data_IF_788972746526
#
_entry.id   IF_788972746526
#
_cell.length_a   1.000
_cell.length_b   1.000
_cell.length_c   1.000
_cell.angle_alpha   90.00
_cell.angle_beta   90.00
_cell.angle_gamma   90.00
#
_symmetry.space_group_name_H-M   'P 1'
#
loop_
_entity.id
_entity.type
_entity.pdbx_description
1 polymer ?
#
# COMPACT_ATOMS: atom_id res chain seq x y z
N UNK A 1 26.73 38.54 -35.33
CA UNK A 1 26.69 37.56 -34.14
C UNK A 1 25.46 36.75 -34.06
N UNK A 2 25.83 35.50 -34.22
CA UNK A 2 24.88 34.50 -34.56
C UNK A 2 24.07 34.07 -33.52
N UNK A 3 22.82 34.34 -32.50
CA UNK A 3 22.67 34.10 -31.27
C UNK A 3 21.99 32.38 -31.66
N UNK A 4 22.59 31.52 -31.48
CA UNK A 4 22.17 30.37 -31.41
C UNK A 4 21.29 29.92 -29.58
N UNK A 5 20.14 30.05 -29.89
CA UNK A 5 19.03 29.81 -29.18
C UNK A 5 18.91 27.98 -29.04
N UNK A 6 19.54 27.87 -28.08
CA UNK A 6 19.57 26.36 -27.92
C UNK A 6 18.24 25.89 -27.33
N UNK A 7 17.46 25.18 -27.82
CA UNK A 7 16.28 24.42 -27.37
C UNK A 7 16.50 23.43 -26.51
N UNK A 8 15.66 24.34 -25.61
CA UNK A 8 16.01 23.53 -23.96
C UNK A 8 15.25 21.91 -24.26
N UNK A 9 15.59 20.94 -24.69
CA UNK A 9 14.94 19.81 -24.82
C UNK A 9 14.22 19.61 -23.33
N UNK A 10 13.14 19.77 -23.38
CA UNK A 10 12.26 19.57 -21.68
C UNK A 10 12.13 18.16 -22.29
N UNK A 11 12.71 17.44 -21.21
CA UNK A 11 12.80 16.01 -21.02
C UNK A 11 11.75 16.10 -19.94
N UNK A 12 10.47 15.28 -20.31
CA UNK A 12 9.38 15.50 -19.16
C UNK A 12 9.47 14.79 -18.02
N UNK A 13 9.72 15.29 -16.88
CA UNK A 13 10.21 15.65 -15.47
C UNK A 13 9.64 14.14 -15.40
N UNK A 14 10.14 13.01 -15.02
CA UNK A 14 9.60 11.83 -14.52
C UNK A 14 8.91 12.02 -13.03
N UNK A 15 7.90 11.17 -12.98
CA UNK A 15 7.65 11.05 -11.41
C UNK A 15 8.12 9.86 -10.53
N UNK A 16 8.16 9.91 -9.39
CA UNK A 16 8.95 9.12 -9.06
C UNK A 16 8.04 9.03 -7.61
N UNK A 17 7.88 7.63 -7.74
CA UNK A 17 7.42 7.08 -6.09
C UNK A 17 7.84 6.59 -4.94
N UNK A 18 8.71 7.03 -4.17
CA UNK A 18 9.59 6.58 -3.23
C UNK A 18 9.05 6.07 -2.15
N UNK A 19 9.72 4.70 -1.26
CA UNK A 19 9.38 4.38 -0.37
C UNK A 19 10.26 4.22 0.40
N UNK A 20 10.79 4.49 1.93
CA UNK A 20 11.95 4.51 2.61
C UNK A 20 10.85 4.17 4.26
N UNK A 21 11.24 2.77 4.69
CA UNK A 21 10.51 2.36 5.79
C UNK A 21 8.72 2.11 5.55
N UNK A 22 8.45 2.84 6.27
CA UNK A 22 6.82 3.04 6.02
C UNK A 22 6.31 4.73 5.66
N UNK A 23 7.64 5.23 5.41
CA UNK A 23 7.41 6.15 4.55
C UNK A 23 7.28 6.37 2.93
N UNK A 24 6.44 6.95 2.53
CA UNK A 24 6.23 7.39 1.14
C UNK A 24 6.19 8.06 0.29
N UNK A 25 6.73 8.77 -0.46
CA UNK A 25 6.98 10.52 -1.03
C UNK A 25 6.48 9.70 -2.96
N UNK A 26 5.97 11.01 -3.05
CA UNK A 26 6.03 11.49 -4.72
C UNK A 26 6.55 12.27 -5.10
N UNK A 27 7.39 12.48 -5.87
CA UNK A 27 7.82 13.76 -6.65
C UNK A 27 8.81 13.87 -7.64
N UNK A 28 8.79 14.65 -9.17
CA UNK A 28 8.95 14.88 -10.12
C UNK A 28 10.76 14.89 -9.94
N UNK A 29 11.67 14.65 -10.75
CA UNK A 29 12.98 14.87 -10.68
C UNK A 29 13.06 15.11 -12.50
N UNK A 30 13.60 16.44 -13.32
CA UNK A 30 13.58 17.00 -14.30
C UNK A 30 14.78 16.10 -14.91
N UNK A 31 16.01 15.82 -14.17
CA UNK A 31 17.16 15.37 -14.74
C UNK A 31 17.15 13.81 -14.30
N UNK A 32 17.40 12.85 -15.47
CA UNK A 32 16.91 11.56 -14.52
C UNK A 32 18.64 10.82 -14.75
N UNK A 33 19.65 11.63 -13.50
CA UNK A 33 20.69 10.98 -13.21
C UNK A 33 20.52 10.01 -11.89
N UNK A 34 21.85 9.07 -11.78
CA UNK A 34 21.64 8.86 -9.97
C UNK A 34 21.66 9.65 -8.66
N UNK A 35 22.85 9.83 -9.34
CA UNK A 35 23.46 11.01 -8.63
C UNK A 35 22.10 12.06 -8.27
N UNK A 36 21.17 12.69 -9.14
CA UNK A 36 20.31 13.41 -9.20
C UNK A 36 19.56 13.14 -8.07
N UNK A 37 18.82 11.91 -8.46
CA UNK A 37 18.01 11.00 -8.03
C UNK A 37 18.28 10.56 -6.16
N UNK A 38 19.51 10.37 -5.97
CA UNK A 38 20.33 10.04 -4.74
C UNK A 38 20.07 11.42 -3.70
N UNK A 39 19.85 12.59 -4.77
CA UNK A 39 20.05 13.75 -3.61
C UNK A 39 18.76 13.96 -3.33
N UNK A 40 17.45 14.16 -4.58
CA UNK A 40 16.29 13.88 -4.14
C UNK A 40 15.95 12.97 -3.17
N UNK A 41 16.35 12.24 -3.11
CA UNK A 41 15.61 11.22 -1.81
C UNK A 41 16.06 12.09 -1.01
N UNK A 42 17.12 12.21 -1.10
CA UNK A 42 17.74 12.57 0.63
C UNK A 42 17.20 13.35 1.21
N UNK A 43 16.84 14.98 0.26
CA UNK A 43 15.89 16.17 0.69
C UNK A 43 15.03 15.76 0.88
N UNK A 44 14.04 15.07 -0.09
CA UNK A 44 12.59 14.75 0.48
C UNK A 44 12.30 13.58 1.65
N UNK A 45 13.08 12.78 1.51
CA UNK A 45 13.02 11.92 3.37
C UNK A 45 13.78 12.28 4.55
N UNK A 46 14.17 13.92 4.28
CA UNK A 46 14.60 13.97 5.30
C UNK A 46 16.33 13.45 5.73
N UNK A 47 16.78 12.50 4.78
CA UNK A 47 17.91 11.68 5.62
C UNK A 47 19.23 12.22 5.72
N UNK A 48 20.21 11.97 6.95
CA UNK A 48 21.28 12.96 7.43
C UNK A 48 21.27 14.07 7.99
N UNK A 49 19.79 14.60 8.72
CA UNK A 49 19.25 15.31 9.06
C UNK A 49 20.74 15.22 10.97
N UNK A 50 20.39 14.09 11.09
CA UNK A 50 20.92 13.44 12.84
C UNK A 50 22.75 13.30 12.25
N UNK A 51 22.93 12.92 10.98
CA UNK A 51 24.49 12.97 10.55
C UNK A 51 24.71 12.93 9.20
N UNK A 52 25.61 13.59 8.96
CA UNK A 52 25.89 13.88 7.01
C UNK A 52 25.74 12.31 6.60
N UNK A 53 24.81 11.96 5.91
CA UNK A 53 24.97 11.30 4.72
C UNK A 53 25.35 11.61 3.52
N UNK A 54 26.64 11.07 3.02
CA UNK A 54 26.86 10.75 1.64
C UNK A 54 25.81 9.96 0.24
N UNK A 55 25.71 10.64 -0.38
CA UNK A 55 25.11 10.25 -1.59
C UNK A 55 24.99 8.80 -1.98
N UNK A 56 26.21 8.50 -1.62
CA UNK A 56 26.83 6.76 -2.17
C UNK A 56 26.33 6.15 -0.75
N UNK A 57 25.84 6.67 0.81
CA UNK A 57 25.52 5.88 1.45
C UNK A 57 24.03 5.30 1.43
N UNK A 58 23.44 5.89 0.57
CA UNK A 58 22.20 5.45 -0.33
C UNK A 58 21.63 4.35 -1.26
N UNK A 59 21.15 3.33 -0.81
CA UNK A 59 20.50 2.63 -1.51
C UNK A 59 19.37 2.68 -2.25
N UNK A 60 19.17 2.39 -3.55
CA UNK A 60 18.14 2.71 -4.56
C UNK A 60 17.66 1.65 -5.03
N UNK A 61 16.59 1.03 -5.19
CA UNK A 61 16.22 -0.39 -5.00
C UNK A 61 14.90 -0.07 -6.20
N UNK A 62 14.31 -1.27 -7.60
CA UNK A 62 12.96 -1.16 -7.94
C UNK A 62 12.70 -2.38 -7.88
N UNK A 63 11.41 -2.83 -8.36
CA UNK A 63 11.12 -4.26 -8.63
C UNK A 63 10.53 -4.72 -9.97
N UNK A 64 11.57 -5.44 -10.24
CA UNK A 64 11.79 -5.85 -11.94
C UNK A 64 10.16 -6.78 -12.35
N UNK A 65 10.12 -7.44 -13.09
CA UNK A 65 8.68 -8.06 -13.40
C UNK A 65 8.43 -9.22 -12.93
N UNK A 66 9.07 -9.66 -12.70
CA UNK A 66 9.87 -10.92 -11.52
C UNK A 66 9.24 -10.96 -10.25
N UNK A 67 9.66 -9.76 -10.34
CA UNK A 67 9.07 -9.07 -8.39
C UNK A 67 10.35 -8.95 -7.48
N UNK A 68 11.46 -9.25 -8.38
CA UNK A 68 13.00 -8.96 -7.54
C UNK A 68 13.07 -7.77 -7.35
N UNK A 69 13.96 -7.16 -6.29
CA UNK A 69 14.50 -6.17 -5.82
C UNK A 69 15.67 -5.81 -6.58
N UNK A 70 16.07 -5.03 -7.00
CA UNK A 70 16.95 -4.91 -8.56
C UNK A 70 17.91 -3.16 -8.16
N UNK A 71 19.20 -3.21 -7.39
CA UNK A 71 19.59 -2.42 -7.21
C UNK A 71 19.79 -1.32 -7.98
N UNK A 72 20.01 -0.11 -8.14
CA UNK A 72 20.23 1.29 -8.72
C UNK A 72 21.32 2.00 -9.07
N UNK A 73 22.79 1.43 -9.49
CA UNK A 73 24.02 2.04 -8.63
C UNK A 73 24.33 3.05 -10.53
N UNK A 74 24.17 2.50 -11.38
CA UNK A 74 24.46 3.00 -12.36
C UNK A 74 23.37 3.95 -13.13
N UNK A 75 23.58 4.93 -14.07
CA UNK A 75 22.82 5.37 -15.03
C UNK A 75 22.00 4.55 -15.87
N UNK A 76 22.76 3.41 -16.35
CA UNK A 76 21.91 2.52 -17.39
C UNK A 76 21.25 1.76 -16.63
N UNK A 77 21.25 1.66 -15.33
CA UNK A 77 20.20 0.74 -14.74
C UNK A 77 18.92 1.37 -14.30
N UNK A 78 18.75 2.99 -14.35
CA UNK A 78 18.55 3.77 -14.16
C UNK A 78 16.95 3.88 -15.16
N UNK A 79 17.78 3.92 -16.71
CA UNK A 79 17.11 4.16 -17.61
C UNK A 79 16.74 2.73 -18.27
N UNK A 80 17.27 1.59 -17.71
CA UNK A 80 16.08 0.28 -17.44
C UNK A 80 14.77 0.60 -16.80
N UNK A 81 15.22 1.39 -15.29
CA UNK A 81 14.10 1.00 -14.61
C UNK A 81 12.67 2.37 -15.17
N UNK A 82 13.26 2.87 -15.84
CA UNK A 82 12.05 4.42 -16.16
C UNK A 82 11.63 3.41 -17.17
N UNK A 83 12.46 2.83 -17.86
CA UNK A 83 11.45 2.17 -19.29
C UNK A 83 10.39 0.83 -18.47
N UNK A 84 11.11 0.11 -17.55
CA UNK A 84 10.10 -0.56 -17.31
C UNK A 84 8.22 0.25 -16.89
N UNK A 85 8.37 1.42 -15.96
CA UNK A 85 7.55 1.68 -15.40
C UNK A 85 6.51 2.66 -16.33
N UNK A 86 6.92 2.39 -18.01
CA UNK A 86 6.49 3.05 -18.98
C UNK A 86 6.39 4.31 -18.71
N UNK A 87 4.95 4.83 -19.29
CA UNK A 87 4.26 6.03 -18.63
C UNK A 87 3.57 6.09 -17.89
N UNK A 88 3.65 5.26 -16.52
CA UNK A 88 3.55 5.65 -14.94
C UNK A 88 4.71 6.19 -14.43
N UNK A 89 4.48 6.47 -13.12
CA UNK A 89 5.83 6.76 -11.59
C UNK A 89 6.72 5.95 -11.68
N UNK A 90 7.71 6.24 -11.55
CA UNK A 90 8.74 5.05 -11.41
C UNK A 90 8.84 4.65 -9.61
N UNK A 91 8.26 3.40 -9.38
CA UNK A 91 7.88 2.95 -8.37
C UNK A 91 9.68 2.66 -7.55
N UNK A 92 10.32 3.20 -6.64
CA UNK A 92 11.74 2.46 -5.98
C UNK A 92 11.49 2.79 -4.20
N UNK A 93 12.19 1.85 -3.64
CA UNK A 93 12.60 1.42 -2.32
C UNK A 93 13.76 1.95 -2.42
N UNK A 94 13.54 3.04 -1.16
CA UNK A 94 15.52 3.69 -0.92
C UNK A 94 15.83 2.83 0.64
N UNK A 95 16.49 2.93 0.98
CA UNK A 95 17.29 2.23 1.87
C UNK A 95 19.05 2.92 2.02
N UNK A 96 19.16 3.18 3.43
CA UNK A 96 20.40 3.64 3.85
C UNK A 96 21.35 2.92 4.58
N UNK A 97 22.52 2.51 3.34
CA UNK A 97 23.47 1.64 4.10
C UNK A 97 24.06 2.32 5.13
N UNK A 98 23.88 1.49 6.61
CA UNK A 98 24.96 1.91 7.63
C UNK A 98 26.14 1.80 7.37
N UNK A 99 26.62 2.45 8.40
CA UNK A 99 28.30 2.64 8.01
C UNK A 99 28.73 1.41 8.01
N UNK A 100 29.37 0.68 6.97
CA UNK A 100 29.66 -0.51 6.98
C UNK A 100 30.86 -0.75 8.20
N UNK A 101 30.65 -1.39 9.11
CA UNK A 101 31.24 -1.71 10.50
C UNK A 101 32.24 -2.59 9.71
N UNK A 102 33.48 -2.42 9.00
CA UNK A 102 34.20 -2.74 8.21
C UNK A 102 34.18 -3.41 6.97
N UNK A 103 34.38 -2.63 5.78
CA UNK A 103 34.88 -3.54 4.40
C UNK A 103 36.25 -4.30 5.34
N UNK A 104 35.69 -5.61 5.57
CA UNK A 104 36.43 -7.01 5.78
C UNK A 104 36.58 -7.61 4.57
N UNK A 105 36.26 -7.11 3.04
CA UNK A 105 36.22 -7.98 1.87
C UNK A 105 37.52 -7.45 0.93
N UNK A 106 38.47 -7.30 0.96
CA UNK A 106 39.81 -7.79 0.10
C UNK A 106 41.18 -8.32 0.46
N UNK A 107 41.05 -9.64 0.16
CA UNK A 107 42.23 -9.92 -0.22
C UNK A 107 43.30 -10.81 1.26
N UNK A 108 42.70 -11.89 2.09
CA UNK A 108 43.70 -12.75 3.11
C UNK A 108 43.72 -14.27 2.28
N UNK A 109 43.97 -14.61 1.29
CA UNK A 109 44.42 -16.01 1.29
C UNK A 109 45.36 -16.00 2.40
N UNK A 110 45.33 -17.09 3.00
CA UNK A 110 45.92 -18.19 3.76
C UNK A 110 45.52 -17.60 4.97
N UNK A 111 44.41 -17.73 5.99
CA UNK A 111 44.00 -18.18 6.95
C UNK A 111 43.48 -19.57 6.75
N UNK A 112 44.21 -20.81 6.93
CA UNK A 112 43.82 -22.55 7.37
C UNK A 112 42.01 -22.61 8.03
N UNK A 113 41.21 -22.44 7.24
CA UNK A 113 39.74 -22.47 8.29
C UNK A 113 40.03 -23.76 8.58
N UNK A 114 39.61 -23.88 9.53
CA UNK A 114 39.45 -25.01 10.29
C UNK A 114 38.25 -25.53 9.82
N UNK A 115 37.85 -27.09 9.12
CA UNK A 115 36.91 -27.20 8.45
C UNK A 115 35.86 -27.73 9.45
N UNK A 116 36.09 -27.38 10.79
CA UNK A 116 34.79 -27.87 11.87
C UNK A 116 34.43 -27.30 11.95
N UNK A 117 35.12 -25.50 11.69
CA UNK A 117 34.05 -24.40 11.82
C UNK A 117 33.18 -23.84 10.99
N UNK A 118 33.25 -24.31 9.82
CA UNK A 118 32.38 -24.23 8.55
C UNK A 118 31.12 -25.19 8.68
N UNK A 119 31.43 -26.38 8.91
CA UNK A 119 30.09 -27.34 9.75
C UNK A 119 29.58 -26.93 10.06
N UNK A 120 29.80 -26.43 11.58
CA UNK A 120 28.83 -26.00 12.42
C UNK A 120 27.86 -24.89 12.23
N UNK A 121 28.65 -23.76 11.32
CA UNK A 121 27.97 -22.63 10.80
C UNK A 121 27.14 -22.85 9.58
N UNK A 122 27.16 -23.90 9.04
CA UNK A 122 26.23 -24.83 8.07
C UNK A 122 24.72 -25.28 9.03
N UNK A 123 25.32 -26.17 9.75
CA UNK A 123 24.11 -27.04 10.16
C UNK A 123 23.44 -25.67 11.03
N UNK A 124 23.96 -24.96 11.95
CA UNK A 124 23.10 -23.74 12.68
C UNK A 124 22.07 -22.98 11.61
N UNK A 125 22.07 -22.89 10.27
CA UNK A 125 21.77 -21.72 9.26
C UNK A 125 20.82 -22.79 9.07
N UNK A 126 21.18 -24.34 8.68
CA UNK A 126 20.14 -25.14 8.59
C UNK A 126 18.98 -25.19 9.55
N UNK A 127 19.21 -25.49 10.76
CA UNK A 127 18.38 -25.32 11.80
C UNK A 127 17.95 -24.11 11.91
N UNK A 128 17.97 -22.56 11.92
CA UNK A 128 17.28 -21.68 12.11
C UNK A 128 16.69 -21.82 10.43
N UNK A 129 16.68 -21.60 9.55
CA UNK A 129 15.75 -22.28 8.31
C UNK A 129 14.35 -23.11 8.66
N UNK A 130 14.69 -24.10 8.98
CA UNK A 130 14.10 -25.21 9.41
C UNK A 130 12.96 -24.59 10.01
N UNK A 131 13.34 -23.95 11.43
CA UNK A 131 12.36 -23.02 12.28
C UNK A 131 11.37 -22.52 11.98
N UNK A 132 12.15 -21.12 11.23
CA UNK A 132 11.20 -20.22 10.54
C UNK A 132 10.43 -20.59 9.53
N UNK A 133 10.80 -22.05 8.74
CA UNK A 133 9.44 -22.68 8.15
C UNK A 133 8.50 -23.15 8.87
N UNK A 134 8.87 -23.48 9.92
CA UNK A 134 8.00 -24.05 10.61
C UNK A 134 6.73 -23.10 11.52
N UNK A 135 7.44 -22.30 11.91
CA UNK A 135 6.87 -20.97 12.88
C UNK A 135 5.89 -20.07 11.59
N UNK A 136 6.16 -19.80 10.35
CA UNK A 136 5.28 -19.54 9.06
C UNK A 136 4.46 -20.66 8.69
N UNK A 137 4.55 -21.63 8.55
CA UNK A 137 3.41 -22.61 8.76
C UNK A 137 2.52 -22.44 9.53
N UNK A 138 2.88 -22.54 10.82
CA UNK A 138 2.01 -22.72 11.99
C UNK A 138 1.09 -21.20 11.84
N UNK A 139 1.99 -20.16 11.91
CA UNK A 139 1.13 -19.00 11.71
C UNK A 139 0.23 -19.06 10.40
N UNK A 140 0.35 -19.19 9.18
CA UNK A 140 -0.47 -19.74 8.28
C UNK A 140 -1.26 -20.92 8.84
N UNK A 141 -1.36 -21.91 9.79
CA UNK A 141 -2.49 -22.44 10.00
C UNK A 141 -3.21 -21.86 10.72
N UNK A 142 -2.48 -21.09 11.87
CA UNK A 142 -3.92 -20.27 12.95
C UNK A 142 -4.56 -19.25 12.29
N UNK A 143 -3.68 -18.13 10.84
CA UNK A 143 -4.45 -17.49 10.27
C UNK A 143 -5.94 -18.35 9.52
N UNK A 144 -5.63 -19.26 8.98
CA UNK A 144 -6.46 -20.69 8.33
C UNK A 144 -7.94 -20.52 9.34
N UNK A 145 -7.64 -21.38 10.70
CA UNK A 145 -8.52 -21.48 11.80
C UNK A 145 -9.17 -20.08 11.85
N UNK A 146 -8.71 -19.25 12.37
CA UNK A 146 -9.32 -17.49 12.48
C UNK A 146 -10.40 -17.22 11.64
N UNK A 147 -10.09 -17.55 10.13
CA UNK A 147 -10.53 -17.31 8.81
C UNK A 147 -12.21 -18.14 8.96
N UNK A 148 -12.11 -19.41 8.92
CA UNK A 148 -12.97 -20.51 9.09
C UNK A 148 -13.78 -20.01 10.78
N UNK A 149 -13.12 -19.82 11.53
CA UNK A 149 -13.91 -19.37 13.26
C UNK A 149 -14.73 -17.84 12.53
N UNK A 150 -14.07 -16.63 11.98
CA UNK A 150 -14.64 -15.58 11.51
C UNK A 150 -16.43 -15.85 10.70
N UNK A 151 -15.95 -16.53 9.74
CA UNK A 151 -16.88 -17.23 8.70
C UNK A 151 -18.17 -17.75 9.71
N UNK A 152 -17.95 -18.90 10.13
CA UNK A 152 -18.70 -19.87 11.24
C UNK A 152 -19.71 -18.68 12.54
N UNK A 153 -18.69 -17.33 13.07
CA UNK A 153 -20.08 -16.54 13.77
C UNK A 153 -20.63 -15.86 12.56
N UNK A 154 -20.14 -15.31 12.10
CA UNK A 154 -21.12 -14.65 10.80
C UNK A 154 -22.42 -15.55 10.67
N UNK A 155 -21.49 -16.55 9.99
CA UNK A 155 -22.99 -17.63 9.66
C UNK A 155 -23.67 -17.89 11.08
N UNK A 156 -23.66 -18.16 12.12
CA UNK A 156 -24.34 -17.97 13.25
C UNK A 156 -25.21 -16.67 13.75
N UNK A 157 -25.01 -15.03 13.41
CA UNK A 157 -25.23 -13.94 13.17
C UNK A 157 -26.24 -14.04 12.37
N UNK A 158 -26.41 -14.76 11.06
CA UNK A 158 -27.24 -14.44 10.15
C UNK A 158 -28.25 -15.22 10.69
N UNK A 159 -27.82 -16.36 11.14
CA UNK A 159 -28.89 -17.75 12.01
C UNK A 159 -30.01 -16.55 12.50
N UNK A 160 -29.24 -16.29 13.64
CA UNK A 160 -29.79 -15.53 14.59
C UNK A 160 -30.80 -14.49 14.06
N UNK A 161 -30.16 -13.90 13.47
CA UNK A 161 -31.21 -12.72 12.82
C UNK A 161 -32.79 -13.03 12.03
N UNK A 162 -32.32 -14.44 11.30
CA UNK A 162 -33.09 -14.88 10.47
C UNK A 162 -34.35 -15.28 11.63
N UNK A 163 -34.11 -16.17 12.53
CA UNK A 163 -34.92 -16.44 13.87
C UNK A 163 -35.48 -15.45 14.43
N UNK A 164 -35.08 -14.40 14.89
CA UNK A 164 -35.92 -12.72 15.22
C UNK A 164 -36.69 -12.53 14.45
N UNK A 165 -36.08 -12.19 12.84
CA UNK A 165 -37.14 -11.93 12.39
C UNK A 165 -38.95 -13.20 12.41
N UNK A 166 -38.42 -14.43 11.82
CA UNK A 166 -39.42 -15.17 12.00
C UNK A 166 -40.46 -15.01 13.55
N UNK A 167 -39.79 -14.68 14.57
CA UNK A 167 -40.28 -14.34 15.73
C UNK A 167 -41.07 -13.45 15.44
N UNK A 168 -40.55 -12.12 15.43
CA UNK A 168 -41.30 -10.87 15.14
C UNK A 168 -43.09 -10.80 14.31
N UNK A 169 -42.50 -11.91 13.07
CA UNK A 169 -43.65 -11.94 12.21
C UNK A 169 -44.46 -12.38 12.91
N UNK A 170 -44.88 -13.54 13.83
CA UNK A 170 -45.38 -14.45 14.53
C UNK A 170 -46.55 -13.57 15.22
N UNK A 171 -45.71 -12.81 16.11
CA UNK A 171 -46.48 -11.93 16.88
C UNK A 171 -47.58 -10.81 16.60
N UNK A 172 -47.63 -11.03 15.37
CA UNK A 172 -48.58 -9.55 14.21
C UNK A 172 -49.75 -10.08 13.77
N UNK A 173 -49.35 -11.44 13.76
CA UNK A 173 -50.92 -12.36 13.26
C UNK A 173 -52.09 -12.17 14.29
N UNK A 174 -52.23 -11.88 15.65
CA UNK A 174 -53.21 -11.30 16.67
C UNK A 174 -54.06 -10.96 15.90
N UNK A 175 -55.52 -11.76 15.63
CA UNK A 175 -56.23 -11.58 14.88
C UNK A 175 -57.28 -10.50 15.29
N UNK A 176 -57.37 -9.17 14.32
CA UNK A 176 -57.74 -7.64 15.28
C UNK A 176 -59.11 -8.06 15.93
N UNK A 177 -59.72 -7.74 16.98
CA UNK A 177 -60.70 -8.55 17.67
C UNK A 177 -62.08 -8.05 16.85
N UNK A 178 -62.81 -8.93 16.41
CA UNK A 178 -64.14 -8.81 15.84
C UNK A 178 -64.82 -7.45 15.31
N UNK A 179 -64.70 -6.47 14.49
CA UNK A 179 -65.80 -5.16 14.61
C UNK A 179 -67.07 -5.47 14.67
N UNK A 180 -67.25 -4.71 16.08
CA UNK A 180 -69.30 -4.84 16.49
C UNK A 180 -69.81 -4.19 14.98
N UNK A 181 -70.60 -4.76 14.43
CA UNK A 181 -71.14 -4.43 13.33
C UNK A 181 -71.92 -2.86 13.44
N UNK A 182 -71.75 -1.86 12.61
CA UNK A 182 -72.55 -0.85 12.36
C UNK A 182 -72.42 -0.51 10.96
N UNK A 183 -73.55 -0.90 10.06
CA UNK A 183 -73.80 -0.57 8.86
C UNK A 183 -73.75 1.38 8.39
N UNK A 184 -73.25 0.70 7.03
CA UNK A 184 -74.05 1.81 5.93
C UNK A 184 -72.85 2.83 5.21
N UNK A 185 -73.39 2.71 4.12
CA UNK A 185 -72.72 3.77 3.07
C UNK A 185 -71.77 3.46 1.57
N UNK A 186 -72.80 3.12 0.89
CA UNK A 186 -72.10 3.02 -0.83
C UNK A 186 -71.52 4.19 -1.06
N UNK A 187 -70.44 4.38 -2.09
CA UNK A 187 -69.78 5.09 -2.79
C UNK A 187 -68.55 4.52 -4.17
N UNK A 188 -69.73 4.21 -5.12
CA UNK A 188 -68.58 3.83 -6.46
C UNK A 188 -67.64 5.21 -6.83
N UNK A 189 -66.58 5.42 -6.81
CA UNK A 189 -66.16 6.24 -8.05
C UNK A 189 -64.36 5.51 -8.87
N UNK A 190 -63.96 4.97 -9.46
CA UNK A 190 -62.94 4.83 -9.97
C UNK A 190 -61.81 5.83 -10.44
N UNK A 191 -61.05 5.63 -10.46
CA UNK A 191 -59.65 6.41 -11.32
C UNK A 191 -59.08 5.73 -11.06
N UNK A 192 -58.26 5.48 -12.64
CA UNK A 192 -56.54 5.04 -13.33
C UNK A 192 -56.11 6.29 -12.92
N UNK A 193 -54.67 5.47 -12.93
CA UNK A 193 -53.70 6.40 -13.08
C UNK A 193 -52.58 6.61 -12.20
N UNK A 194 -51.45 6.33 -11.81
CA UNK A 194 -50.27 6.44 -10.85
C UNK A 194 -49.17 5.91 -11.60
N UNK A 195 -48.24 7.03 -12.03
CA UNK A 195 -47.18 6.54 -12.58
C UNK A 195 -45.83 5.98 -12.21
N UNK A 196 -45.02 5.23 -12.96
CA UNK A 196 -44.05 4.54 -12.49
C UNK A 196 -42.74 5.68 -12.42
N UNK A 197 -43.16 6.77 -11.50
CA UNK A 197 -41.77 7.32 -11.48
C UNK A 197 -40.20 6.67 -11.10
N UNK A 198 -39.41 6.57 -11.94
CA UNK A 198 -38.41 5.96 -11.26
C UNK A 198 -37.23 6.46 -11.04
N UNK A 199 -37.43 6.90 -9.34
CA UNK A 199 -36.50 7.35 -9.03
C UNK A 199 -34.60 6.78 -9.33
N UNK A 200 -34.62 8.14 -9.60
CA UNK A 200 -33.16 8.33 -10.34
C UNK A 200 -31.99 8.59 -8.92
N UNK A 201 -31.29 7.57 -8.77
CA UNK A 201 -30.11 7.92 -7.08
C UNK A 201 -29.29 9.35 -7.64
N UNK A 202 -29.43 10.15 -6.61
CA UNK A 202 -28.83 11.54 -6.62
C UNK A 202 -27.17 11.09 -6.87
N UNK A 203 -26.70 12.12 -7.34
CA UNK A 203 -25.14 12.04 -7.70
C UNK A 203 -24.54 12.24 -6.11
N UNK A 204 -23.20 11.45 -5.89
CA UNK A 204 -22.50 11.85 -4.84
C UNK A 204 -21.53 12.94 -4.78
N UNK A 205 -22.24 14.01 -4.62
CA UNK A 205 -21.32 15.45 -4.04
C UNK A 205 -20.03 14.99 -3.30
N UNK A 206 -18.84 14.71 -3.89
CA UNK A 206 -17.49 15.02 -3.03
C UNK A 206 -16.79 15.89 -2.59
N UNK A 207 -17.93 16.48 -1.30
CA UNK A 207 -16.62 17.09 -0.78
C UNK A 207 -15.99 16.95 -0.05
N UNK A 208 -14.20 17.58 -1.04
CA UNK A 208 -13.10 17.47 -0.28
C UNK A 208 -12.63 18.86 0.03
N UNK A 209 -12.88 19.96 0.88
CA UNK A 209 -12.64 20.89 1.14
C UNK A 209 -11.45 20.45 2.00
N UNK A 210 -10.11 20.07 1.84
CA UNK A 210 -8.49 20.28 2.12
C UNK A 210 -8.38 21.71 2.47
N UNK A 211 -8.42 21.93 3.85
CA UNK A 211 -7.93 23.47 4.27
C UNK A 211 -6.59 23.06 4.65
N UNK A 212 -6.20 24.07 3.85
CA UNK A 212 -4.21 24.13 4.20
C UNK A 212 -3.97 24.77 5.36
N UNK A 213 -3.40 24.51 6.47
CA UNK A 213 -2.57 25.20 7.77
C UNK A 213 -1.63 26.48 7.22
N UNK A 214 -1.84 27.31 7.86
CA UNK A 214 -0.57 28.92 7.54
C UNK A 214 0.39 28.52 7.88
N UNK A 215 1.46 29.06 6.75
CA UNK A 215 2.61 29.02 7.72
C UNK A 215 3.39 29.47 8.30
N UNK A 216 4.51 28.75 9.14
CA UNK A 216 5.22 29.22 10.36
C UNK A 216 5.92 30.53 10.14
N UNK A 217 5.68 31.58 10.48
CA UNK A 217 6.62 32.95 10.52
C UNK A 217 7.08 32.72 11.38
N UNK A 218 9.10 32.64 10.59
CA UNK A 218 10.18 33.09 11.79
C UNK A 218 10.58 33.77 12.01
N UNK A 219 10.49 34.36 13.73
CA UNK A 219 11.24 35.55 13.46
C UNK A 219 12.74 35.58 13.60
N UNK A 220 13.14 36.89 12.90
CA UNK A 220 14.66 37.40 13.29
C UNK A 220 15.67 37.10 13.84
#
# INVERSE_FOLDING_TARGET
GITTTMAANTASAMVIKASYGDEMRRFSVPDLYVASLRGACIARFLLGTERPLTPDAIRIQYKDDEGDLVDISTDEELAVACSMAGAGPLRITVSVRGPKAGDKASKGKDAKDDPESHQLAKEARKRQKEEERKRKEEEKEERRRAKHAAKEMERQETRSLIQNVLLSSAAAATPPAPPSLASSGTSTHSFLDSAFQTLAPPPLAHLHTQTAPPAPTSPR
#
